data_IF_077641117938
#
_entry.id   IF_077641117938
#
_cell.length_a   1.000
_cell.length_b   1.000
_cell.length_c   1.000
_cell.angle_alpha   90.00
_cell.angle_beta   90.00
_cell.angle_gamma   90.00
#
_symmetry.space_group_name_H-M   'P 1'
#
loop_
_entity.id
_entity.type
_entity.pdbx_description
1 polymer ?
#
# COMPACT_ATOMS: atom_id res chain seq x y z
N UNK A 1 11.71 30.22 -13.15
CA UNK A 1 10.88 29.02 -12.39
C UNK A 1 11.37 28.91 -11.22
N UNK A 2 10.12 28.74 -10.23
CA UNK A 2 10.66 28.59 -8.37
C UNK A 2 10.29 27.47 -8.38
N UNK A 3 11.68 26.77 -8.21
CA UNK A 3 11.66 25.53 -7.36
C UNK A 3 11.30 25.40 -6.39
N UNK A 4 11.89 26.28 -5.63
CA UNK A 4 11.12 26.46 -4.08
C UNK A 4 9.76 25.93 -3.93
N UNK A 5 9.34 27.14 -4.93
CA UNK A 5 8.02 27.43 -4.68
C UNK A 5 6.97 26.10 -4.93
N UNK A 6 7.57 25.27 -6.36
CA UNK A 6 6.43 24.03 -6.57
C UNK A 6 6.97 23.00 -5.76
N UNK A 7 8.01 22.56 -4.90
CA UNK A 7 8.73 21.81 -4.47
C UNK A 7 7.51 22.05 -3.37
N UNK A 8 6.83 20.83 -2.78
CA UNK A 8 6.09 20.83 -1.38
C UNK A 8 6.70 21.19 -0.09
N UNK A 9 6.37 21.22 1.01
CA UNK A 9 7.14 21.33 2.27
C UNK A 9 6.94 20.33 2.88
N UNK A 10 5.99 19.18 3.07
CA UNK A 10 5.66 18.00 3.38
C UNK A 10 4.52 16.84 2.38
N UNK A 11 4.76 15.77 2.66
CA UNK A 11 4.11 14.80 1.45
C UNK A 11 2.90 15.16 2.61
N UNK A 12 1.25 14.38 2.02
CA UNK A 12 0.16 14.36 2.35
C UNK A 12 -0.44 13.82 1.87
N UNK A 13 -1.39 13.33 2.19
CA UNK A 13 -2.49 11.78 1.97
C UNK A 13 -3.23 11.88 0.44
N UNK A 14 -3.62 13.86 0.03
CA UNK A 14 -3.97 13.95 -0.84
C UNK A 14 -2.76 13.60 -2.07
N UNK A 15 -1.28 13.82 -2.02
CA UNK A 15 -0.64 13.55 -2.93
C UNK A 15 -0.39 12.27 -2.60
N UNK A 16 -0.34 11.47 -1.59
CA UNK A 16 -0.19 10.09 -2.10
C UNK A 16 -1.53 9.12 -2.72
N UNK A 17 -2.79 10.28 -2.42
CA UNK A 17 -4.13 9.30 -3.05
C UNK A 17 -3.86 9.58 -4.99
N UNK A 18 -3.08 10.90 -5.08
CA UNK A 18 -3.00 11.22 -6.30
C UNK A 18 -2.16 10.25 -6.90
N UNK A 19 -0.90 9.59 -6.48
CA UNK A 19 -0.30 8.66 -7.36
C UNK A 19 -0.75 7.27 -7.09
N UNK A 20 -1.30 7.08 -6.79
CA UNK A 20 -1.73 5.62 -6.89
C UNK A 20 -2.65 5.24 -8.05
N UNK A 21 -2.00 4.53 -9.20
CA UNK A 21 -3.07 3.89 -10.46
C UNK A 21 -3.62 3.24 -10.47
N UNK A 22 -3.63 2.16 -8.82
CA UNK A 22 -4.54 0.68 -9.02
C UNK A 22 -4.49 0.51 -7.40
N UNK A 23 -5.41 -0.33 -6.76
CA UNK A 23 -6.18 -1.06 -6.13
C UNK A 23 -6.50 -2.60 -6.36
N UNK A 24 -5.42 -3.06 -5.60
CA UNK A 24 -6.41 -5.04 -5.70
C UNK A 24 -6.35 -5.30 -4.57
N UNK A 25 -7.33 -5.90 -3.90
CA UNK A 25 -7.78 -6.70 -2.70
C UNK A 25 -7.54 -7.82 -2.79
N UNK A 26 -7.31 -9.32 -1.89
CA UNK A 26 -7.25 -9.98 -2.31
C UNK A 26 -6.64 -11.09 -0.64
N UNK A 27 -7.20 -12.39 -0.57
CA UNK A 27 -6.89 -12.36 0.61
C UNK A 27 -6.24 -13.34 0.37
N UNK A 28 -5.09 -14.28 1.52
CA UNK A 28 -4.51 -15.18 1.05
C UNK A 28 -4.98 -16.69 0.70
N UNK A 29 -6.25 -17.26 1.28
CA UNK A 29 -6.43 -17.93 0.48
C UNK A 29 -6.81 -17.91 -1.32
N UNK A 30 -7.52 -16.46 -1.80
CA UNK A 30 -7.90 -16.54 -3.30
C UNK A 30 -6.36 -16.74 -3.66
N UNK A 31 -5.34 -16.41 -2.92
CA UNK A 31 -3.86 -16.39 -4.19
C UNK A 31 -3.42 -17.90 -4.02
N UNK A 32 -3.73 -18.45 -2.53
CA UNK A 32 -2.94 -19.95 -2.80
C UNK A 32 -3.82 -20.66 -3.53
N UNK A 33 -4.75 -20.67 -3.54
CA UNK A 33 -5.81 -21.75 -3.83
C UNK A 33 -5.60 -21.31 -5.52
N UNK A 34 -5.62 -20.05 -6.03
CA UNK A 34 -5.02 -20.03 -7.51
C UNK A 34 -4.18 -20.70 -7.87
N UNK A 35 -2.93 -20.28 -6.87
CA UNK A 35 -1.48 -20.78 -7.36
C UNK A 35 -1.70 -22.63 -7.51
N UNK A 36 -2.51 -22.44 -6.21
CA UNK A 36 -2.46 -24.72 -6.74
C UNK A 36 -4.22 -24.89 -7.27
N UNK A 37 -4.13 -24.31 -7.93
CA UNK A 37 -5.39 -24.85 -8.86
C UNK A 37 -5.77 -26.23 -9.54
N UNK A 38 -4.61 -26.41 -10.11
CA UNK A 38 -3.52 -27.44 -10.66
C UNK A 38 -3.67 -28.45 -9.75
N UNK A 39 -3.65 -28.37 -8.65
CA UNK A 39 -3.74 -29.12 -7.58
C UNK A 39 -4.91 -29.79 -6.88
N UNK A 40 -5.96 -28.87 -7.11
CA UNK A 40 -7.55 -28.90 -6.17
C UNK A 40 -7.10 -28.52 -4.91
N UNK A 41 -6.30 -27.89 -4.64
CA UNK A 41 -6.26 -26.93 -2.92
C UNK A 41 -7.22 -26.49 -2.85
N UNK A 42 -8.25 -26.24 -1.88
CA UNK A 42 -9.32 -25.52 -1.20
C UNK A 42 -8.84 -25.28 0.13
N UNK A 43 -8.72 -23.67 0.60
CA UNK A 43 -8.26 -23.41 1.95
C UNK A 43 -9.20 -23.93 2.69
N UNK A 44 -9.14 -23.95 4.09
CA UNK A 44 -10.54 -23.82 5.26
C UNK A 44 -10.86 -22.79 5.63
N UNK A 45 -12.31 -22.80 5.02
CA UNK A 45 -12.84 -20.98 5.19
C UNK A 45 -12.82 -20.67 6.40
N UNK A 46 -12.43 -21.25 7.78
CA UNK A 46 -11.69 -20.81 8.92
C UNK A 46 -10.82 -20.93 9.33
N UNK A 47 -9.75 -21.37 8.28
CA UNK A 47 -8.45 -20.60 8.56
C UNK A 47 -7.54 -19.82 7.97
N UNK A 48 -6.32 -19.13 9.26
CA UNK A 48 -5.76 -18.34 8.85
C UNK A 48 -5.65 -17.91 7.56
N UNK A 49 -5.41 -18.74 6.65
CA UNK A 49 -5.26 -18.03 4.98
C UNK A 49 -6.58 -17.32 4.63
N UNK A 50 -7.79 -17.84 5.14
CA UNK A 50 -8.65 -16.45 4.46
C UNK A 50 -9.09 -15.46 5.64
N UNK A 51 -8.18 -15.25 6.45
CA UNK A 51 -8.66 -13.91 7.71
C UNK A 51 -6.99 -12.74 7.33
N UNK A 52 -6.62 -13.59 6.17
CA UNK A 52 -5.13 -12.74 5.84
C UNK A 52 -5.19 -12.03 4.31
N UNK A 53 -5.60 -10.26 4.74
CA UNK A 53 -5.88 -9.77 3.75
C UNK A 53 -4.86 -8.78 3.17
N UNK A 54 -4.92 -8.89 1.67
CA UNK A 54 -3.40 -8.21 1.45
C UNK A 54 -4.14 -6.81 -0.25
N UNK A 55 -3.60 -5.77 0.37
CA UNK A 55 -4.10 -4.31 -0.54
C UNK A 55 -2.84 -4.65 -1.37
N UNK A 56 -2.75 -4.52 -2.60
CA UNK A 56 -1.34 -4.13 -3.60
C UNK A 56 -1.81 -3.17 -4.51
N UNK A 57 -1.00 -2.43 -4.33
CA UNK A 57 -1.13 -0.70 -4.65
C UNK A 57 0.33 -0.61 -6.29
N UNK A 58 -0.57 -0.23 -6.95
CA UNK A 58 0.32 0.06 -8.10
C UNK A 58 0.55 1.66 -8.50
N UNK A 59 1.69 2.28 -8.21
CA UNK A 59 1.79 3.56 -8.39
C UNK A 59 1.83 4.11 -9.86
N UNK A 60 1.90 5.44 -9.67
CA UNK A 60 1.22 5.76 -11.37
C UNK A 60 3.20 5.56 -11.93
N UNK A 61 4.14 5.84 -11.32
CA UNK A 61 5.47 5.73 -11.54
C UNK A 61 6.04 3.95 -11.84
N UNK A 62 5.06 3.24 -11.69
CA UNK A 62 5.50 1.58 -11.42
C UNK A 62 5.90 0.69 -10.31
N UNK A 63 5.93 1.57 -9.48
CA UNK A 63 6.57 0.60 -8.09
C UNK A 63 5.10 0.28 -7.50
N UNK A 64 5.45 -0.71 -7.10
CA UNK A 64 4.03 -1.85 -6.32
C UNK A 64 4.43 -1.56 -4.79
N UNK A 65 3.52 -1.75 -3.96
CA UNK A 65 3.59 -1.51 -2.73
C UNK A 65 2.34 -2.66 -1.97
N UNK A 66 2.64 -3.28 -1.10
CA UNK A 66 1.38 -3.99 -0.75
C UNK A 66 0.89 -4.10 0.84
N UNK A 67 0.49 -3.60 1.28
CA UNK A 67 -0.33 -3.94 2.87
C UNK A 67 -1.15 -4.80 2.94
N UNK A 68 -1.08 -5.44 4.82
CA UNK A 68 -1.85 -6.60 4.84
C UNK A 68 -2.31 -6.40 6.18
N UNK A 69 -3.83 -7.50 6.20
CA UNK A 69 -3.76 -7.24 7.56
C UNK A 69 -4.60 -8.59 8.09
N UNK A 70 -4.12 -9.02 9.09
CA UNK A 70 -4.77 -10.85 9.73
C UNK A 70 -5.34 -10.35 11.10
N UNK A 71 -6.25 -11.41 10.22
CA UNK A 71 -7.59 -11.52 11.63
C UNK A 71 -7.73 -12.64 12.96
N UNK A 72 -7.04 -12.66 13.95
CA UNK A 72 -6.83 -13.77 14.91
C UNK A 72 -7.66 -14.72 14.80
N UNK A 73 -9.31 -13.72 15.33
CA UNK A 73 -10.19 -14.64 15.64
C UNK A 73 -11.34 -14.77 13.98
N UNK A 74 -11.88 -16.40 13.58
CA UNK A 74 -12.47 -16.22 12.95
C UNK A 74 -13.69 -15.81 13.37
N UNK A 75 -14.28 -15.57 14.00
CA UNK A 75 -15.63 -15.34 14.51
C UNK A 75 -15.31 -13.77 14.28
N UNK A 76 -14.66 -12.95 14.72
CA UNK A 76 -14.11 -11.53 14.47
C UNK A 76 -14.06 -10.99 13.25
N UNK A 77 -13.52 -11.96 12.21
CA UNK A 77 -13.56 -11.47 10.86
C UNK A 77 -14.64 -10.67 10.42
N UNK A 78 -14.14 -9.41 9.43
CA UNK A 78 -15.08 -8.69 8.55
C UNK A 78 -14.04 -8.37 7.42
N UNK A 79 -14.07 -8.59 5.95
CA UNK A 79 -13.91 -8.34 5.28
C UNK A 79 -13.38 -7.22 4.71
N UNK A 80 -14.38 -6.38 5.11
CA UNK A 80 -14.48 -4.77 4.88
C UNK A 80 -13.59 -4.21 5.43
N UNK A 81 -13.53 -4.28 6.67
CA UNK A 81 -12.63 -3.82 8.30
C UNK A 81 -11.00 -4.25 7.50
N UNK A 82 -10.68 -5.37 7.06
CA UNK A 82 -9.85 -6.44 6.44
C UNK A 82 -9.12 -5.57 5.60
N UNK A 83 -10.00 -5.20 4.99
CA UNK A 83 -9.34 -4.45 3.37
C UNK A 83 -8.87 -2.97 3.57
N UNK A 84 -9.85 -2.32 4.70
CA UNK A 84 -9.62 -0.81 5.49
C UNK A 84 -7.51 -1.04 5.81
N UNK A 85 -7.56 -1.69 6.89
CA UNK A 85 -6.52 -1.65 7.49
C UNK A 85 -5.48 -2.43 6.84
N UNK A 86 -5.73 -3.49 5.70
CA UNK A 86 -4.83 -3.58 4.70
C UNK A 86 -4.11 -2.31 3.76
N UNK A 87 -5.56 -1.54 3.31
CA UNK A 87 -4.85 -0.41 2.39
C UNK A 87 -4.33 0.72 3.43
N UNK A 88 -4.76 1.14 4.82
CA UNK A 88 -3.83 1.98 5.66
C UNK A 88 -2.55 1.27 5.51
N UNK A 89 -2.47 -0.07 5.84
CA UNK A 89 -0.77 -0.17 5.96
C UNK A 89 -0.11 0.10 4.67
N UNK A 90 -0.72 -0.03 3.37
CA UNK A 90 0.29 0.20 2.12
C UNK A 90 0.11 1.71 2.26
N UNK A 91 -0.77 2.26 2.58
CA UNK A 91 -0.65 3.99 2.50
C UNK A 91 0.27 4.10 3.48
N UNK A 92 1.21 3.34 4.47
CA UNK A 92 1.57 3.94 5.46
C UNK A 92 3.05 4.00 4.83
N UNK A 93 3.18 2.57 3.69
CA UNK A 93 4.75 2.75 3.38
C UNK A 93 4.74 3.80 1.83
N UNK A 94 3.65 3.98 1.44
CA UNK A 94 3.81 5.12 1.09
C UNK A 94 4.59 6.70 1.32
N UNK A 95 3.57 6.66 2.81
CA UNK A 95 4.51 7.68 3.59
C UNK A 95 5.83 7.81 3.22
N UNK A 96 5.96 6.76 3.80
CA UNK A 96 7.52 6.75 4.52
C UNK A 96 8.53 6.91 2.24
N UNK A 97 7.74 6.34 1.88
CA UNK A 97 8.32 5.98 0.25
C UNK A 97 8.69 7.59 -0.27
N UNK A 98 7.53 8.39 0.33
CA UNK A 98 7.66 9.60 -0.49
C UNK A 98 7.76 10.91 0.50
N UNK A 99 8.10 10.14 1.25
CA UNK A 99 9.12 11.41 2.42
C UNK A 99 10.80 10.99 2.39
N UNK A 100 11.07 10.14 1.86
CA UNK A 100 12.07 9.88 1.58
C UNK A 100 12.67 11.05 0.24
N UNK A 101 11.69 10.23 -0.85
CA UNK A 101 11.55 10.96 -2.26
C UNK A 101 11.91 12.70 -2.11
N UNK A 102 11.27 13.48 -0.93
CA UNK A 102 11.05 14.64 -1.02
C UNK A 102 12.45 15.55 -0.33
N UNK A 103 12.85 14.22 0.49
CA UNK A 103 13.95 14.66 1.59
C UNK A 103 15.31 15.16 0.75
N UNK A 104 14.92 13.82 -0.56
CA UNK A 104 16.42 13.45 -1.37
C UNK A 104 15.80 14.67 -2.67
N UNK A 105 15.44 15.21 -3.10
CA UNK A 105 15.06 16.24 -3.77
C UNK A 105 15.29 17.70 -2.90
N UNK A 106 14.66 17.93 -1.85
CA UNK A 106 15.13 19.00 -1.04
C UNK A 106 16.40 19.04 -1.13
N UNK A 107 16.93 17.69 -0.54
CA UNK A 107 18.87 17.94 -0.11
C UNK A 107 19.57 18.23 -1.66
N UNK A 108 19.21 17.95 -2.48
CA UNK A 108 19.39 18.12 -3.94
C UNK A 108 19.43 19.93 -4.33
N UNK A 109 18.53 20.16 -4.31
CA UNK A 109 18.47 22.04 -4.65
C UNK A 109 19.72 22.26 -4.01
N UNK A 110 19.83 23.54 -5.21
CA UNK A 110 21.66 24.24 -3.91
C UNK A 110 20.87 25.24 -3.27
N UNK A 111 21.67 25.13 -2.31
CA UNK A 111 20.84 26.43 -1.07
C UNK A 111 20.33 27.49 -1.33
N UNK A 112 21.37 28.11 -2.24
CA UNK A 112 20.96 29.41 -1.94
C UNK A 112 19.87 29.68 -2.77
N UNK A 113 18.92 28.52 -3.52
CA UNK A 113 17.67 28.55 -3.79
C UNK A 113 16.66 28.22 -2.51
N UNK A 114 16.97 27.65 -1.77
CA UNK A 114 15.90 27.33 -0.43
C UNK A 114 15.84 28.01 0.99
N UNK A 115 17.36 29.22 0.41
CA UNK A 115 16.99 30.57 1.27
C UNK A 115 16.20 31.58 1.18
#
# INVERSE_FOLDING_TARGET
>A
MQTNETMPKKVTLEMIEGEIAAEHYFTAADGVERARAAEGFKADPRGSLCRLTFCVMLMKNGFSVAGESACVDPAEFNAELGRKIARQNAINKVWALMGYELSSKREAVPSLLLS
#
